data_IF_975227139137
#
_entry.id   IF_975227139137
#
_cell.length_a   1.000
_cell.length_b   1.000
_cell.length_c   1.000
_cell.angle_alpha   90.00
_cell.angle_beta   90.00
_cell.angle_gamma   90.00
#
_symmetry.space_group_name_H-M   'P 1'
#
loop_
_entity.id
_entity.type
_entity.pdbx_description
1 polymer ?
#
# COMPACT_ATOMS: atom_id res chain seq x y z
N UNK A 1 -21.49 2.88 11.16
CA UNK A 1 -20.08 3.52 11.75
C UNK A 1 -18.68 2.83 11.76
N UNK A 2 -18.73 1.47 12.02
CA UNK A 2 -17.80 0.49 12.12
C UNK A 2 -17.08 0.32 10.98
N UNK A 3 -17.36 0.18 9.96
CA UNK A 3 -17.13 0.32 8.77
C UNK A 3 -15.92 0.97 8.00
N UNK A 4 -16.53 2.52 8.49
CA UNK A 4 -15.31 3.51 8.27
C UNK A 4 -14.23 3.48 8.76
N UNK A 5 -14.39 3.29 10.02
CA UNK A 5 -13.14 3.19 11.20
C UNK A 5 -12.09 1.94 10.21
N UNK A 6 -12.76 0.98 10.22
CA UNK A 6 -11.48 -0.26 9.67
C UNK A 6 -10.87 0.25 8.51
N UNK A 7 -11.87 0.66 7.68
CA UNK A 7 -11.79 1.38 6.11
C UNK A 7 -10.65 2.08 6.32
N UNK A 8 -10.53 3.06 7.43
CA UNK A 8 -9.28 4.23 7.48
C UNK A 8 -8.02 3.46 8.18
N UNK A 9 -8.30 2.34 9.09
CA UNK A 9 -7.47 1.90 9.65
C UNK A 9 -6.32 1.25 8.69
N UNK A 10 -7.06 0.40 7.91
CA UNK A 10 -6.57 -0.48 6.97
C UNK A 10 -5.75 0.52 5.72
N UNK A 11 -6.21 1.45 5.22
CA UNK A 11 -6.23 2.26 4.16
C UNK A 11 -4.58 3.11 5.41
N UNK A 12 -4.40 3.03 6.55
CA UNK A 12 -3.12 3.68 6.98
C UNK A 12 -1.94 2.37 7.36
N UNK A 13 -2.23 1.25 7.45
CA UNK A 13 -1.60 -0.10 7.13
C UNK A 13 -0.96 -0.32 6.16
N UNK A 14 -1.92 0.10 5.05
CA UNK A 14 -1.17 0.11 3.39
C UNK A 14 -0.24 0.81 3.36
N UNK A 15 -0.12 2.23 3.59
CA UNK A 15 0.59 3.28 3.73
C UNK A 15 1.80 2.94 4.49
N UNK A 16 1.85 2.51 5.74
CA UNK A 16 3.11 2.05 6.63
C UNK A 16 3.79 0.92 5.73
N UNK A 17 3.09 -0.07 5.24
CA UNK A 17 3.52 -1.27 4.25
C UNK A 17 3.87 -0.47 3.27
N UNK A 18 3.56 0.56 2.11
CA UNK A 18 4.36 1.04 0.86
C UNK A 18 5.36 1.78 1.92
N UNK A 19 5.43 2.16 2.57
CA UNK A 19 6.68 3.36 3.20
C UNK A 19 7.50 2.58 3.51
N UNK A 20 7.91 1.20 4.27
CA UNK A 20 8.15 0.61 4.75
C UNK A 20 9.34 0.04 3.66
N UNK A 21 8.38 -0.39 2.34
CA UNK A 21 9.26 -1.27 1.52
C UNK A 21 9.84 -0.11 0.58
N UNK A 22 9.30 1.36 0.35
CA UNK A 22 10.54 2.50 -0.09
C UNK A 22 11.77 2.69 1.03
N UNK A 23 11.36 2.24 2.12
CA UNK A 23 12.81 2.32 2.74
C UNK A 23 13.96 1.17 2.63
N UNK A 24 13.46 0.34 2.72
CA UNK A 24 13.86 -0.58 2.13
C UNK A 24 14.65 -0.17 0.99
N UNK A 25 14.01 -0.71 -0.11
CA UNK A 25 14.52 -0.25 -0.93
C UNK A 25 15.40 0.78 -1.08
N UNK A 26 15.64 2.05 -0.81
CA UNK A 26 15.92 3.03 -0.32
C UNK A 26 17.54 2.74 0.24
N UNK A 27 17.44 1.58 1.48
CA UNK A 27 18.52 1.78 2.09
C UNK A 27 19.35 0.14 1.28
N UNK A 28 18.84 -1.00 0.04
CA UNK A 28 19.51 -1.65 -1.08
C UNK A 28 20.36 -0.29 -1.87
N UNK A 29 19.49 0.36 -2.26
CA UNK A 29 20.40 1.23 -3.28
C UNK A 29 21.37 1.86 -2.66
N UNK A 30 21.18 2.45 -1.27
CA UNK A 30 22.55 3.18 -0.51
C UNK A 30 23.83 2.15 -0.87
N UNK A 31 23.25 0.86 -0.65
CA UNK A 31 24.19 -0.27 -0.23
C UNK A 31 25.10 -0.57 -1.54
N UNK A 32 24.20 0.01 -2.87
CA UNK A 32 24.86 -0.21 -4.17
C UNK A 32 24.04 -1.60 -4.90
N UNK A 33 23.36 -2.43 -3.92
CA UNK A 33 22.78 -3.39 -4.63
C UNK A 33 21.62 -3.63 -5.64
N UNK A 34 21.51 -2.17 -5.75
CA UNK A 34 20.28 -2.33 -6.26
C UNK A 34 20.66 -0.47 -7.80
N UNK A 35 20.37 -0.13 -8.68
CA UNK A 35 20.82 0.80 -9.74
C UNK A 35 19.33 1.38 -9.69
N UNK A 36 19.89 2.64 -10.12
CA UNK A 36 18.80 3.67 -9.68
C UNK A 36 17.47 3.67 -10.45
N UNK A 37 17.36 3.47 -11.91
CA UNK A 37 16.76 2.43 -12.63
C UNK A 37 15.71 1.51 -11.93
N UNK A 38 15.91 0.47 -11.15
CA UNK A 38 15.41 -0.62 -10.37
C UNK A 38 14.38 -0.42 -8.95
N UNK A 39 15.43 0.93 -8.65
CA UNK A 39 15.03 1.43 -7.46
C UNK A 39 13.31 2.27 -7.65
N UNK A 40 13.70 3.37 -8.88
CA UNK A 40 12.53 3.78 -9.38
C UNK A 40 11.62 3.15 -9.71
N UNK A 41 11.85 2.07 -10.63
CA UNK A 41 10.67 0.35 -11.28
C UNK A 41 10.00 0.16 -9.34
N UNK A 42 10.77 -0.31 -8.91
CA UNK A 42 10.21 -0.67 -7.70
C UNK A 42 9.73 -0.17 -6.82
N UNK A 43 10.18 1.26 -6.59
CA UNK A 43 9.36 1.86 -5.49
C UNK A 43 7.70 2.66 -6.66
N UNK A 44 8.15 3.24 -7.89
CA UNK A 44 6.92 3.49 -8.66
C UNK A 44 5.75 1.60 -8.40
N UNK A 45 5.98 1.00 -8.70
CA UNK A 45 5.60 -0.85 -8.54
C UNK A 45 4.41 -0.64 -7.29
N UNK A 46 5.11 -0.35 -5.98
CA UNK A 46 4.76 -0.27 -4.62
C UNK A 46 4.03 0.52 -4.24
N UNK A 47 3.82 1.94 -5.23
CA UNK A 47 3.29 2.93 -4.88
C UNK A 47 2.09 2.69 -5.40
N UNK A 48 1.83 2.40 -6.75
CA UNK A 48 0.92 2.18 -7.54
C UNK A 48 -0.08 1.04 -6.89
N UNK A 49 0.89 -0.41 -6.13
CA UNK A 49 0.00 -1.46 -5.75
C UNK A 49 -0.44 -0.80 -4.87
N UNK A 50 0.32 0.54 -3.61
CA UNK A 50 -0.77 0.42 -2.51
C UNK A 50 -1.69 1.39 -2.95
N UNK A 51 -1.36 2.02 -3.71
CA UNK A 51 -3.06 3.11 -4.28
C UNK A 51 -4.33 2.19 -4.73
N UNK A 52 -3.64 1.49 -5.60
CA UNK A 52 -4.96 0.40 -6.22
C UNK A 52 -6.02 -0.03 -5.16
N UNK A 53 -4.44 -0.48 -4.00
CA UNK A 53 -5.32 -1.47 -2.74
C UNK A 53 -6.77 -0.81 -2.13
N UNK A 54 -4.96 0.55 -1.48
CA UNK A 54 -6.33 1.60 -0.71
C UNK A 54 -7.75 1.69 -1.39
N UNK A 55 -7.76 2.21 -2.75
CA UNK A 55 -9.03 2.55 -3.41
C UNK A 55 -9.93 1.81 -3.16
N UNK A 56 -9.76 0.32 -3.41
CA UNK A 56 -10.46 -1.14 -3.56
C UNK A 56 -11.21 -1.13 -2.33
N UNK A 57 -10.35 -1.39 -1.28
CA UNK A 57 -10.53 -1.52 0.39
C UNK A 57 -11.81 -0.99 0.68
N UNK A 58 -12.21 0.52 0.36
CA UNK A 58 -13.38 0.97 1.10
C UNK A 58 -14.53 0.22 0.06
N UNK A 59 -14.46 0.17 -0.91
CA UNK A 59 -15.64 -0.41 -2.36
C UNK A 59 -16.10 -1.92 -1.72
N UNK A 60 -14.91 -2.97 -1.33
CA UNK A 60 -14.59 -4.22 -0.63
C UNK A 60 -15.31 -4.51 0.63
N UNK A 61 -15.18 -3.79 1.20
CA UNK A 61 -16.13 -4.25 2.74
C UNK A 61 -17.17 -3.23 2.76
N UNK A 62 -17.76 -2.24 1.56
CA UNK A 62 -18.81 -1.91 1.52
C UNK A 62 -19.58 -2.83 0.53
N UNK A 63 -19.10 -3.72 -0.09
CA UNK A 63 -19.87 -4.94 -1.04
C UNK A 63 -20.00 -6.13 0.15
N UNK A 64 -18.87 -6.20 0.60
CA UNK A 64 -19.29 -7.65 1.68
C UNK A 64 -19.81 -7.29 2.79
N UNK A 65 -19.64 -6.05 3.30
CA UNK A 65 -20.90 -6.00 4.51
C UNK A 65 -22.16 -5.88 3.91
N UNK A 66 -22.81 -5.47 2.72
CA UNK A 66 -23.98 -5.21 2.15
C UNK A 66 -24.08 -7.03 1.51
N UNK A 67 -23.20 -7.81 1.40
CA UNK A 67 -23.65 -9.26 1.60
C UNK A 67 -23.92 -10.53 2.62
N UNK A 68 -23.11 -10.12 3.38
CA UNK A 68 -23.14 -10.83 4.97
C UNK A 68 -24.20 -10.41 5.73
N UNK A 69 -24.44 -9.02 5.77
CA UNK A 69 -25.83 -8.45 6.83
C UNK A 69 -27.62 -8.05 5.80
#
# INVERSE_FOLDING_TARGET
MEVWLMSIFSSIIVVMTVYNIIRVLNIAYKRKELTLRKFVLYSTVSIAIGVSVTSVLPFGYQKVVQYLL
#
